data_IF_083102171877
#
_entry.id   IF_083102171877
#
_cell.length_a   1.000
_cell.length_b   1.000
_cell.length_c   1.000
_cell.angle_alpha   90.00
_cell.angle_beta   90.00
_cell.angle_gamma   90.00
#
_symmetry.space_group_name_H-M   'P 1'
#
loop_
_entity.id
_entity.type
_entity.pdbx_description
1 polymer ?
#
# COMPACT_ATOMS: atom_id res chain seq x y z
N UNK A 1 8.83 4.93 28.38
CA UNK A 1 7.82 5.09 28.01
C UNK A 1 7.37 5.03 26.78
N UNK A 2 6.67 3.94 26.58
CA UNK A 2 6.54 3.53 25.61
C UNK A 2 5.54 5.01 24.41
N UNK A 3 6.23 5.93 23.90
CA UNK A 3 5.42 6.65 23.22
C UNK A 3 4.07 5.71 22.04
N UNK A 4 2.81 5.90 22.73
CA UNK A 4 1.85 5.47 21.82
C UNK A 4 1.80 5.41 20.75
N UNK A 5 2.54 4.27 20.10
CA UNK A 5 2.20 4.26 18.14
C UNK A 5 0.81 4.18 17.91
N UNK A 6 0.46 5.77 17.84
CA UNK A 6 -0.62 6.14 16.99
C UNK A 6 -1.19 5.60 15.34
N UNK A 7 -1.78 4.83 15.31
CA UNK A 7 -2.68 4.10 14.22
C UNK A 7 -2.92 5.06 13.46
N UNK A 8 -2.21 4.73 12.17
CA UNK A 8 -2.31 6.16 11.17
C UNK A 8 -4.01 5.93 10.54
N UNK A 9 -4.58 7.44 10.76
CA UNK A 9 -6.09 7.25 10.31
C UNK A 9 -5.99 7.46 8.65
N UNK A 10 -7.14 6.72 8.09
CA UNK A 10 -7.91 6.22 6.57
C UNK A 10 -6.88 7.52 5.78
N UNK A 11 -7.71 8.63 6.27
CA UNK A 11 -6.96 9.85 5.40
C UNK A 11 -5.69 9.82 5.10
N UNK A 12 -5.11 9.97 5.99
CA UNK A 12 -3.23 9.74 5.80
C UNK A 12 -2.85 8.52 4.72
N UNK A 13 -3.55 7.29 5.38
CA UNK A 13 -2.88 6.05 4.55
C UNK A 13 -3.89 6.10 3.05
N UNK A 14 -4.84 6.95 2.57
CA UNK A 14 -5.10 6.93 1.23
C UNK A 14 -4.24 8.14 0.46
N UNK A 15 -3.87 9.52 1.42
CA UNK A 15 -2.76 10.10 0.79
C UNK A 15 -1.49 9.89 0.46
N UNK A 16 -0.78 8.88 1.33
CA UNK A 16 0.11 8.18 1.31
C UNK A 16 0.07 7.18 0.04
N UNK A 17 -0.81 6.18 -0.30
CA UNK A 17 -1.23 5.30 -1.53
C UNK A 17 -1.27 6.32 -2.79
N UNK A 18 -2.43 7.19 -2.79
CA UNK A 18 -2.12 8.48 -3.95
C UNK A 18 -1.03 8.83 -3.94
N UNK A 19 -0.21 9.14 -3.48
CA UNK A 19 1.47 9.85 -3.91
C UNK A 19 1.99 8.42 -4.48
N UNK A 20 1.73 7.78 -3.69
CA UNK A 20 2.59 6.27 -4.31
C UNK A 20 1.95 5.98 -6.18
N UNK A 21 0.93 6.08 -6.32
CA UNK A 21 0.37 5.97 -7.67
C UNK A 21 0.57 6.88 -8.58
N UNK A 22 0.51 8.06 -7.91
CA UNK A 22 0.96 9.36 -8.96
C UNK A 22 2.78 9.02 -8.99
N UNK A 23 3.91 8.22 -8.38
CA UNK A 23 4.79 7.95 -8.57
C UNK A 23 5.07 7.07 -9.60
N UNK A 24 4.11 6.16 -9.57
CA UNK A 24 4.01 4.79 -10.25
C UNK A 24 3.56 5.32 -12.21
N UNK A 25 2.68 6.20 -12.06
CA UNK A 25 1.73 6.74 -12.90
C UNK A 25 3.51 7.94 -14.13
N UNK A 26 3.74 8.31 -13.45
CA UNK A 26 5.00 9.06 -13.30
C UNK A 26 6.21 8.25 -14.43
N UNK A 27 6.38 7.08 -13.32
CA UNK A 27 7.48 6.17 -13.92
C UNK A 27 7.31 5.60 -15.45
N UNK A 28 5.46 4.86 -15.86
CA UNK A 28 5.00 4.55 -16.81
C UNK A 28 5.14 5.61 -17.87
N UNK A 29 5.43 7.15 -17.79
CA UNK A 29 4.88 7.75 -18.37
C UNK A 29 6.50 7.81 -19.47
N UNK A 30 7.17 7.96 -18.32
CA UNK A 30 8.56 8.31 -18.13
C UNK A 30 9.37 7.47 -19.14
N UNK A 31 9.33 5.98 -18.84
CA UNK A 31 9.59 4.79 -19.32
C UNK A 31 8.74 3.68 -20.06
N UNK A 32 7.59 3.88 -20.99
CA UNK A 32 6.79 3.14 -21.49
C UNK A 32 6.95 1.73 -21.51
N UNK A 33 8.15 1.47 -22.05
CA UNK A 33 8.42 -0.16 -21.90
C UNK A 33 8.62 -0.78 -20.60
N UNK A 34 9.24 -0.45 -20.09
CA UNK A 34 9.91 -0.91 -18.69
C UNK A 34 8.82 -0.33 -17.44
N UNK A 35 8.05 0.91 -17.79
CA UNK A 35 7.42 1.72 -16.23
C UNK A 35 6.76 0.40 -15.83
N UNK A 36 5.93 -0.12 -16.81
CA UNK A 36 4.79 -0.75 -15.75
C UNK A 36 5.28 -1.99 -15.28
N UNK A 37 6.63 -2.77 -15.56
CA UNK A 37 7.04 -3.71 -14.44
C UNK A 37 7.43 -2.73 -13.53
N UNK A 38 8.21 -1.76 -13.67
CA UNK A 38 8.92 -0.99 -12.64
C UNK A 38 7.64 -0.57 -11.32
N UNK A 39 6.74 0.00 -12.11
CA UNK A 39 5.59 0.48 -10.92
C UNK A 39 5.08 -1.07 -10.74
N UNK A 40 4.82 -2.10 -10.91
CA UNK A 40 4.45 -3.18 -10.18
C UNK A 40 5.16 -4.01 -9.74
N UNK A 41 6.60 -3.62 -9.37
CA UNK A 41 7.63 -4.21 -8.69
C UNK A 41 7.57 -3.01 -7.19
N UNK A 42 7.36 -1.70 -7.92
CA UNK A 42 7.33 -0.33 -6.65
C UNK A 42 6.32 -1.00 -6.02
N UNK A 43 4.90 -1.36 -6.71
CA UNK A 43 4.13 -1.26 -5.69
C UNK A 43 3.84 -2.57 -5.21
N UNK A 44 4.54 -4.00 -5.06
CA UNK A 44 4.80 -4.87 -4.03
C UNK A 44 5.46 -4.77 -3.13
N UNK A 45 6.51 -4.38 -3.40
CA UNK A 45 8.22 -4.04 -2.88
C UNK A 45 8.07 -2.96 -1.60
N UNK A 46 7.48 -1.68 -2.39
CA UNK A 46 7.70 -0.58 -2.00
C UNK A 46 7.20 -0.29 -0.64
N UNK A 47 6.47 -1.03 0.20
CA UNK A 47 6.21 -0.97 2.11
C UNK A 47 7.54 -1.57 2.16
N UNK A 48 8.42 -2.65 1.98
CA UNK A 48 9.61 -3.18 2.27
C UNK A 48 10.99 -2.45 2.26
N UNK A 49 10.99 -1.40 1.46
CA UNK A 49 12.29 -0.25 1.41
C UNK A 49 11.99 0.83 2.30
N UNK A 50 13.23 1.21 2.92
CA UNK A 50 12.93 2.53 3.79
C UNK A 50 12.54 2.28 5.59
N UNK A 51 12.99 1.31 5.95
CA UNK A 51 12.29 0.37 7.23
C UNK A 51 11.00 0.33 7.47
N UNK A 52 10.34 -0.20 5.92
CA UNK A 52 8.37 -0.27 6.07
C UNK A 52 7.99 0.92 5.77
N UNK A 53 8.50 1.41 5.05
CA UNK A 53 8.16 3.09 4.49
C UNK A 53 7.80 3.04 2.71
N UNK A 54 6.93 2.88 1.99
CA UNK A 54 6.72 3.92 0.60
C UNK A 54 7.45 5.20 0.83
N UNK A 55 7.84 4.91 -0.80
CA UNK A 55 7.94 6.79 -0.81
C UNK A 55 6.75 7.82 -0.40
N UNK A 56 5.52 7.33 -0.64
CA UNK A 56 4.63 8.15 -0.13
C UNK A 56 4.22 8.04 1.01
N UNK A 57 4.51 7.27 1.72
CA UNK A 57 4.26 7.01 3.33
C UNK A 57 5.38 7.74 4.33
N UNK A 58 6.52 7.87 3.46
CA UNK A 58 7.91 8.17 3.65
C UNK A 58 7.39 9.78 4.05
N UNK A 59 7.19 9.94 2.75
CA UNK A 59 6.56 11.72 2.84
C UNK A 59 5.71 11.95 3.76
N UNK A 60 4.47 11.16 4.25
CA UNK A 60 3.09 12.05 5.37
C UNK A 60 3.83 10.98 6.73
N UNK A 61 4.86 10.27 6.75
CA UNK A 61 5.46 10.35 8.04
C UNK A 61 4.56 8.64 8.65
N UNK A 62 4.42 8.07 7.81
CA UNK A 62 4.03 6.92 7.90
C UNK A 62 4.47 5.50 7.94
N UNK A 63 4.66 4.76 9.10
CA UNK A 63 5.61 3.41 8.72
C UNK A 63 4.41 2.12 8.97
N UNK A 64 4.74 1.11 7.79
CA UNK A 64 4.57 -0.52 8.56
C UNK A 64 4.84 -1.18 9.23
N UNK A 65 4.33 -1.83 10.07
CA UNK A 65 5.26 -2.38 10.94
C UNK A 65 4.36 -3.74 10.93
N UNK A 66 5.05 -4.94 11.72
CA UNK A 66 4.63 -6.47 12.40
C UNK A 66 3.34 -5.68 13.50
N UNK A 67 2.13 -6.54 13.01
CA UNK A 67 1.15 -6.22 14.45
C UNK A 67 1.41 -7.06 15.64
N UNK A 68 2.04 -7.77 15.43
CA UNK A 68 2.75 -8.42 16.73
C UNK A 68 4.05 -7.95 17.14
N UNK A 69 5.34 -7.97 16.60
CA UNK A 69 6.40 -7.58 17.66
C UNK A 69 6.59 -6.05 17.30
N UNK A 70 5.71 -5.05 16.15
CA UNK A 70 6.36 -4.00 16.15
C UNK A 70 7.31 -3.51 15.11
N UNK A 71 8.10 -4.69 14.43
CA UNK A 71 9.33 -4.39 13.80
C UNK A 71 9.01 -4.29 12.39
N UNK A 72 9.66 -3.24 11.55
CA UNK A 72 9.66 -2.62 10.35
C UNK A 72 8.97 -4.20 9.34
N UNK A 73 8.29 -3.89 8.38
CA UNK A 73 7.78 -4.40 7.41
C UNK A 73 8.59 -5.41 6.47
N UNK A 74 8.53 -6.42 6.34
CA UNK A 74 9.98 -7.07 5.19
C UNK A 74 9.09 -6.78 4.16
N UNK A 75 9.90 -6.80 2.70
CA UNK A 75 9.18 -7.38 1.48
C UNK A 75 8.26 -8.33 1.51
N UNK A 76 8.80 -9.44 1.73
CA UNK A 76 7.30 -10.52 1.87
C UNK A 76 6.12 -9.73 2.46
N UNK A 77 6.28 -8.94 3.16
CA UNK A 77 4.91 -8.24 4.02
C UNK A 77 4.26 -7.58 3.24
N UNK A 78 5.33 -6.87 2.75
CA UNK A 78 4.80 -6.16 1.52
C UNK A 78 4.02 -6.52 0.63
N UNK A 79 4.61 -7.41 -0.02
CA UNK A 79 3.99 -8.34 -1.12
C UNK A 79 2.78 -9.11 -0.58
N UNK A 80 2.92 -9.27 0.07
CA UNK A 80 1.30 -10.09 1.03
C UNK A 80 0.07 -8.84 1.06
N UNK A 81 0.62 -7.93 1.51
CA UNK A 81 -0.33 -6.75 1.73
C UNK A 81 -0.65 -6.12 0.55
N UNK A 82 0.43 -5.90 -0.43
CA UNK A 82 -0.18 -4.64 -1.94
C UNK A 82 -0.67 -5.77 -2.88
N UNK A 83 -0.64 -7.37 -2.79
CA UNK A 83 -1.37 -8.39 -3.95
C UNK A 83 -2.33 -8.01 -4.33
N UNK A 84 -3.90 -7.53 -3.44
CA UNK A 84 -4.87 -7.13 -4.15
C UNK A 84 -4.35 -6.49 -4.84
N UNK A 85 -3.96 -5.20 -4.48
CA UNK A 85 -3.91 -4.18 -5.62
C UNK A 85 -2.58 -4.42 -6.39
N UNK A 86 -1.95 -5.32 -6.45
CA UNK A 86 -0.98 -5.70 -7.58
C UNK A 86 -1.55 -6.63 -8.67
N UNK A 87 -3.00 -7.17 -8.18
CA UNK A 87 -3.66 -8.30 -8.92
C UNK A 87 -4.67 -6.97 -9.49
N UNK A 88 -5.34 -6.14 -9.34
CA UNK A 88 -5.92 -5.13 -10.12
C UNK A 88 -4.99 -4.36 -11.13
N UNK A 89 -3.94 -3.86 -10.94
CA UNK A 89 -3.17 -3.37 -11.55
C UNK A 89 -2.79 -4.26 -12.83
N UNK A 90 -2.39 -5.48 -12.45
CA UNK A 90 -2.21 -6.39 -13.36
C UNK A 90 -3.35 -6.80 -14.35
N UNK A 91 -4.55 -6.44 -14.30
CA UNK A 91 -6.06 -6.56 -14.89
C UNK A 91 -6.05 -4.65 -16.06
N UNK A 92 -4.95 -4.14 -15.53
CA UNK A 92 -5.28 -2.91 -16.07
C UNK A 92 -4.84 -2.76 -17.84
N UNK A 93 -4.13 -4.10 -17.41
CA UNK A 93 -3.73 -4.49 -18.99
C UNK A 93 -4.44 -4.50 -20.30
N UNK A 94 -6.24 -5.45 -19.79
CA UNK A 94 -6.87 -5.92 -20.37
C UNK A 94 -7.98 -3.98 -20.57
N UNK A 95 -8.07 -3.57 -21.68
CA UNK A 95 -9.37 -2.49 -21.88
C UNK A 95 -10.57 -2.62 -21.09
N UNK A 96 -10.78 -1.90 -20.21
CA UNK A 96 -12.12 -1.66 -19.59
C UNK A 96 -12.14 -2.17 -18.37
N UNK A 97 -11.65 -3.50 -18.38
CA UNK A 97 -11.78 -4.59 -17.18
C UNK A 97 -10.86 -3.94 -16.06
N UNK A 98 -10.02 -3.60 -16.71
CA UNK A 98 -8.90 -2.98 -15.57
C UNK A 98 -9.14 -1.81 -14.61
N UNK A 99 -10.01 -1.13 -15.35
CA UNK A 99 -10.86 0.40 -14.36
C UNK A 99 -11.73 -0.77 -13.40
N UNK A 100 -12.76 -1.48 -14.15
CA UNK A 100 -13.94 -2.02 -13.18
C UNK A 100 -13.05 -2.66 -11.92
N UNK A 101 -12.49 -4.06 -12.46
CA UNK A 101 -11.80 -4.38 -11.35
C UNK A 101 -10.69 -3.61 -10.28
N UNK A 102 -9.81 -2.92 -10.77
CA UNK A 102 -9.53 -1.80 -9.18
C UNK A 102 -10.59 -0.87 -8.98
N UNK A 103 -11.31 -0.38 -9.57
CA UNK A 103 -12.19 0.14 -8.90
C UNK A 103 -13.38 -0.75 -7.79
N UNK A 104 -13.44 -2.09 -7.86
CA UNK A 104 -14.44 -2.87 -6.90
C UNK A 104 -13.04 -3.10 -5.94
N UNK A 105 -11.79 -3.23 -6.38
CA UNK A 105 -10.84 -3.99 -5.27
C UNK A 105 -10.78 -2.82 -4.31
N UNK A 106 -10.55 -1.65 -4.77
CA UNK A 106 -10.48 -0.43 -3.79
C UNK A 106 -11.70 0.04 -2.99
N UNK A 107 -13.03 -0.36 -3.44
CA UNK A 107 -13.94 -0.31 -2.85
C UNK A 107 -14.11 -1.24 -1.81
N UNK A 108 -13.79 -2.75 -2.17
CA UNK A 108 -14.06 -3.45 -1.12
C UNK A 108 -12.53 -3.22 -0.22
N UNK A 109 -11.26 -2.63 -0.40
CA UNK A 109 -10.54 -2.19 0.51
C UNK A 109 -11.14 -1.47 1.59
N UNK A 110 -11.46 -0.52 0.78
CA UNK A 110 -11.91 0.71 1.52
C UNK A 110 -13.34 0.40 2.57
N UNK A 111 -14.29 -0.20 2.47
CA UNK A 111 -14.92 -0.84 3.20
C UNK A 111 -14.60 -1.33 4.13
N UNK A 112 -13.63 -2.43 3.91
CA UNK A 112 -13.21 -3.50 4.55
C UNK A 112 -12.25 -2.71 6.13
N UNK A 113 -11.80 -1.81 6.00
CA UNK A 113 -11.24 -0.70 6.50
C UNK A 113 -12.26 0.24 7.31
N UNK A 114 -13.27 0.68 6.88
CA UNK A 114 -13.81 1.19 7.73
C UNK A 114 -15.04 0.47 8.64
N UNK A 115 -15.47 -1.27 7.89
CA UNK A 115 -15.75 -2.40 9.09
C UNK A 115 -15.24 -2.89 9.89
N UNK A 116 -13.43 -2.73 9.65
CA UNK A 116 -12.54 -2.95 11.07
C UNK A 116 -12.50 -2.41 12.06
N UNK A 117 -12.33 -2.83 13.31
CA UNK A 117 -12.43 -2.31 14.79
C UNK A 117 -10.70 -1.42 14.39
N UNK A 118 -9.95 -2.19 13.81
CA UNK A 118 -8.65 -2.11 13.49
C UNK A 118 -8.24 -1.00 12.77
N UNK A 119 -8.46 -0.68 12.05
CA UNK A 119 -8.62 -0.12 10.91
C UNK A 119 -7.59 -0.55 9.70
N UNK A 120 -7.65 -2.09 9.34
CA UNK A 120 -6.48 -2.72 8.84
C UNK A 120 -7.71 -2.84 7.38
N UNK A 121 -6.97 -2.94 6.45
CA UNK A 121 -7.23 -3.37 5.02
C UNK A 121 -7.01 -5.12 4.64
N UNK A 122 -7.90 -6.01 3.79
CA UNK A 122 -7.49 -7.10 3.93
C UNK A 122 -5.59 -7.51 3.47
N UNK A 123 -5.30 -6.94 2.64
CA UNK A 123 -3.69 -6.75 2.47
C UNK A 123 -3.07 -7.26 4.04
N UNK A 124 -3.76 -5.99 4.64
CA UNK A 124 -2.96 -5.54 6.08
C UNK A 124 -3.14 -6.84 7.07
N UNK A 125 -4.31 -7.53 7.04
CA UNK A 125 -4.46 -8.69 8.05
C UNK A 125 -3.71 -9.84 7.18
N UNK A 126 -3.66 -9.76 5.99
CA UNK A 126 -3.29 -11.35 5.40
C UNK A 126 -1.73 -11.54 5.85
N UNK A 127 -1.21 -10.12 5.91
CA UNK A 127 0.41 -9.50 6.12
C UNK A 127 0.92 -10.08 7.52
N UNK A 128 -0.10 -9.39 8.47
CA UNK A 128 -0.16 -9.38 9.96
C UNK A 128 0.54 -7.83 9.91
N UNK A 129 0.47 -6.97 9.58
CA UNK A 129 1.04 -5.83 9.28
C UNK A 129 -0.37 -4.67 9.90
N UNK A 130 0.37 -3.60 10.91
CA UNK A 130 -0.12 -2.94 10.55
C UNK A 130 0.22 -1.11 9.99
N UNK A 131 -0.76 -0.10 9.87
CA UNK A 131 0.03 0.84 9.62
C UNK A 131 0.11 2.41 10.60
N UNK A 132 1.57 2.56 10.89
CA UNK A 132 1.59 3.62 12.57
C UNK A 132 1.97 4.95 11.83
N UNK A 133 1.33 6.42 12.73
CA UNK A 133 2.35 7.12 12.39
C UNK A 133 3.88 7.31 13.63
N UNK A 134 4.30 8.05 12.51
CA UNK A 134 5.86 8.53 12.97
C UNK A 134 5.93 9.78 13.17
N UNK A 135 6.81 10.45 13.92
CA UNK A 135 7.08 11.88 14.22
C UNK A 135 8.15 12.33 13.33
#
# INVERSE_FOLDING_TARGET
>A
MSEEQRRAGLLLRTAAKTLDFILIAAVMEMVPRVGFYAGLAYLLLGDGFFDGRSLGKKLIKLKVVSANTYTPCTFRDSILRNSTFAAGYIFWLVPWIGWIVLFLVSVLEFTLVLGSKDGMRLGDEIAGTVVIETQ
#
